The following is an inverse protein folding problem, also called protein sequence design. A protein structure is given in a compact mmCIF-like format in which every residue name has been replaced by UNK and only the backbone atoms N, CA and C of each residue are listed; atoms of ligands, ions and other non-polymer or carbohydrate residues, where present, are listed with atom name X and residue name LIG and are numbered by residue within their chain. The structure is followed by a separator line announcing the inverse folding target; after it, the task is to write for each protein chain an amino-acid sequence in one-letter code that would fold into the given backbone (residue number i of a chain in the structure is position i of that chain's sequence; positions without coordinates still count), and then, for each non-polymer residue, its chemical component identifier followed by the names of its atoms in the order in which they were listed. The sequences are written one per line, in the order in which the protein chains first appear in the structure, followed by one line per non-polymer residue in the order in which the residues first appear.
data_IF_675832140240
#
_entry.id   IF_675832140240
#
_cell.length_a   1.000
_cell.length_b   1.000
_cell.length_c   1.000
_cell.angle_alpha   90.00
_cell.angle_beta   90.00
_cell.angle_gamma   90.00
#
_symmetry.space_group_name_H-M   'P 1'
#
loop_
_entity.id
_entity.type
_entity.pdbx_description
1 polymer ?
#
# COMPACT_ATOMS: atom_id res chain seq x y z
N UNK A 1 -11.77 -11.30 -29.92
CA UNK A 1 -11.13 -10.82 -31.31
C UNK A 1 -10.24 -9.73 -30.70
N UNK A 2 -9.21 -9.20 -30.82
CA UNK A 2 -8.10 -8.02 -30.82
C UNK A 2 -8.74 -7.30 -31.86
N UNK A 3 -9.10 -5.80 -31.64
CA UNK A 3 -9.39 -4.95 -32.42
C UNK A 3 -8.00 -4.36 -32.38
N UNK A 4 -7.14 -4.20 -33.99
CA UNK A 4 -6.40 -3.43 -34.77
C UNK A 4 -6.19 -1.77 -34.32
N UNK A 5 -4.95 -1.66 -33.71
CA UNK A 5 -4.89 -0.33 -33.24
C UNK A 5 -5.12 0.44 -34.62
N UNK A 6 -5.56 1.48 -34.26
CA UNK A 6 -6.21 2.33 -35.64
C UNK A 6 -5.05 3.86 -35.03
N UNK A 7 -4.10 4.09 -35.47
CA UNK A 7 -3.19 5.54 -35.78
C UNK A 7 -3.85 6.49 -35.68
N UNK A 8 -5.51 6.60 -35.93
CA UNK A 8 -5.60 8.07 -35.64
C UNK A 8 -6.62 8.24 -34.69
N UNK A 9 -6.77 7.36 -34.17
CA UNK A 9 -7.79 7.63 -32.65
C UNK A 9 -6.03 8.24 -31.91
N UNK A 10 -6.50 9.78 -31.93
CA UNK A 10 -5.28 10.81 -31.00
C UNK A 10 -6.55 10.18 -29.72
N UNK A 11 -5.96 9.48 -28.81
CA UNK A 11 -6.31 8.79 -27.08
C UNK A 11 -5.67 10.58 -26.60
N UNK A 12 -7.00 11.56 -26.18
CA UNK A 12 -6.72 12.71 -26.28
C UNK A 12 -6.65 12.43 -24.56
N UNK A 13 -5.46 12.07 -23.87
CA UNK A 13 -5.30 12.09 -22.32
C UNK A 13 -5.32 13.34 -21.82
N UNK A 14 -6.66 13.63 -21.08
CA UNK A 14 -6.53 15.27 -20.38
C UNK A 14 -5.62 15.23 -19.21
N UNK A 15 -5.18 16.71 -19.41
CA UNK A 15 -4.47 16.94 -18.30
C UNK A 15 -4.43 18.19 -17.16
N UNK A 16 -4.90 17.59 -16.11
CA UNK A 16 -5.44 18.49 -15.33
C UNK A 16 -4.50 20.11 -15.30
N UNK A 17 -4.54 21.57 -15.39
CA UNK A 17 -3.54 22.13 -15.02
C UNK A 17 -3.74 22.87 -13.10
N UNK A 18 -4.77 22.99 -12.81
CA UNK A 18 -4.83 23.12 -11.87
C UNK A 18 -5.51 22.16 -10.76
N UNK A 19 -5.18 22.37 -9.57
CA UNK A 19 -5.56 21.38 -8.35
C UNK A 19 -7.10 21.51 -8.36
N UNK A 20 -7.85 22.30 -8.43
CA UNK A 20 -9.48 22.09 -8.40
C UNK A 20 -10.31 21.58 -9.34
N UNK A 21 -9.64 21.48 -10.78
CA UNK A 21 -9.84 20.76 -11.73
C UNK A 21 -9.80 19.16 -11.59
N UNK A 22 -8.30 18.50 -11.20
CA UNK A 22 -8.43 17.39 -9.81
C UNK A 22 -8.43 16.81 -9.67
N UNK A 23 -8.85 18.23 -8.13
CA UNK A 23 -9.71 17.52 -6.95
C UNK A 23 -11.32 17.04 -7.68
N UNK A 24 -12.09 17.72 -8.09
CA UNK A 24 -13.62 17.46 -8.49
C UNK A 24 -13.50 16.04 -8.84
N UNK A 25 -12.54 15.72 -9.43
CA UNK A 25 -12.67 13.58 -9.67
C UNK A 25 -11.69 13.10 -8.63
N UNK A 26 -11.40 13.51 -7.53
CA UNK A 26 -10.77 12.67 -6.78
C UNK A 26 -11.70 12.43 -5.58
N UNK A 27 -12.46 13.50 -5.38
CA UNK A 27 -14.06 13.95 -4.62
C UNK A 27 -14.84 12.77 -5.06
N UNK A 28 -15.34 12.82 -6.08
CA UNK A 28 -15.90 11.97 -6.89
C UNK A 28 -15.41 10.95 -8.05
N UNK A 29 -14.80 10.04 -7.21
CA UNK A 29 -14.16 9.03 -8.06
C UNK A 29 -15.62 7.41 -9.22
N UNK A 30 -16.28 7.98 -9.17
CA UNK A 30 -17.60 7.86 -9.79
C UNK A 30 -17.66 8.39 -11.42
N UNK A 31 -17.06 9.35 -11.43
CA UNK A 31 -16.93 9.96 -12.59
C UNK A 31 -16.22 8.98 -13.92
N UNK A 32 -16.15 9.69 -14.91
CA UNK A 32 -15.43 8.81 -16.11
C UNK A 32 -14.10 8.25 -15.58
N UNK A 33 -13.77 7.09 -16.32
CA UNK A 33 -12.53 6.48 -14.99
C UNK A 33 -11.33 7.36 -16.06
N UNK A 34 -11.14 7.41 -17.19
CA UNK A 34 -9.83 8.06 -17.78
C UNK A 34 -9.51 9.49 -16.75
N UNK A 35 -10.26 10.48 -16.69
CA UNK A 35 -10.71 11.80 -16.03
C UNK A 35 -10.38 11.47 -14.48
N UNK A 36 -10.62 10.36 -13.93
CA UNK A 36 -10.15 10.15 -12.21
C UNK A 36 -8.65 9.59 -12.71
N UNK A 37 -8.16 8.62 -13.45
CA UNK A 37 -7.19 8.23 -13.77
C UNK A 37 -5.81 9.33 -13.84
N UNK A 38 -6.13 10.67 -14.75
CA UNK A 38 -5.06 11.92 -14.92
C UNK A 38 -5.76 12.59 -13.72
N UNK A 39 -6.81 12.44 -13.13
CA UNK A 39 -6.15 13.03 -11.69
C UNK A 39 -5.73 12.44 -10.54
N UNK A 40 -5.74 11.50 -10.64
CA UNK A 40 -4.90 10.51 -9.68
C UNK A 40 -3.39 10.89 -9.99
N UNK A 41 -2.51 11.22 -11.36
CA UNK A 41 -1.76 11.19 -11.89
C UNK A 41 -0.91 12.51 -11.54
N UNK A 42 -2.19 14.03 -12.01
CA UNK A 42 -1.77 15.24 -11.08
C UNK A 42 -1.43 15.35 -9.63
N UNK A 43 -2.13 14.71 -8.77
CA UNK A 43 -2.44 14.62 -6.90
C UNK A 43 -0.36 13.97 -7.03
N UNK A 44 -0.26 12.48 -7.72
CA UNK A 44 1.31 11.87 -7.43
C UNK A 44 2.49 13.45 -8.03
N UNK A 45 1.86 13.81 -9.12
CA UNK A 45 3.05 14.46 -9.46
C UNK A 45 2.97 15.69 -8.92
N UNK A 46 2.47 16.46 -8.52
CA UNK A 46 2.18 17.43 -7.39
C UNK A 46 2.15 17.06 -5.90
N UNK A 47 3.07 15.62 -5.50
CA UNK A 47 3.16 15.47 -4.49
C UNK A 47 1.67 15.54 -3.64
N UNK A 48 0.40 15.56 -3.63
CA UNK A 48 -0.75 15.78 -3.10
C UNK A 48 -0.99 14.33 -2.70
N UNK A 49 -0.40 13.97 -2.34
CA UNK A 49 -0.19 12.15 -1.37
C UNK A 49 -1.13 11.90 -0.66
N UNK A 50 -1.08 12.77 0.32
CA UNK A 50 -2.11 12.60 1.56
C UNK A 50 -3.42 13.37 1.15
N UNK A 51 -3.86 13.81 0.31
CA UNK A 51 -5.13 14.10 -0.11
C UNK A 51 -5.86 13.04 -1.04
N UNK A 52 -4.90 12.29 -1.78
CA UNK A 52 -5.17 11.41 -2.73
C UNK A 52 -5.25 10.24 -1.64
N UNK A 53 -4.37 9.54 -0.77
CA UNK A 53 -4.79 8.42 -0.17
C UNK A 53 -6.59 8.47 0.80
N UNK A 54 -6.42 10.16 1.45
CA UNK A 54 -7.45 10.36 1.97
C UNK A 54 -8.78 10.01 1.61
N UNK A 55 -8.99 10.61 0.12
CA UNK A 55 -10.52 10.52 -0.65
C UNK A 55 -10.24 8.56 -1.08
N UNK A 56 -9.13 8.08 -1.41
CA UNK A 56 -8.80 6.59 -1.73
C UNK A 56 -9.98 5.82 -0.64
N UNK A 57 -9.08 6.55 0.79
CA UNK A 57 -9.73 5.08 1.58
C UNK A 57 -11.17 5.82 2.00
N UNK A 58 -11.39 7.16 2.34
CA UNK A 58 -13.37 7.12 2.42
C UNK A 58 -14.10 7.06 1.36
N UNK A 59 -13.77 6.69 0.15
CA UNK A 59 -14.22 6.09 -1.08
C UNK A 59 -14.29 4.47 -1.00
N UNK A 60 -13.32 3.82 -0.46
CA UNK A 60 -12.97 2.75 0.18
C UNK A 60 -14.09 1.69 0.96
N UNK A 61 -14.54 2.96 2.24
CA UNK A 61 -15.31 2.87 3.17
C UNK A 61 -16.98 3.02 2.89
N UNK A 62 -17.12 4.21 1.90
CA UNK A 62 -18.55 4.09 1.07
C UNK A 62 -18.38 2.68 0.10
N UNK A 63 -17.75 1.68 -0.03
CA UNK A 63 -17.63 0.45 -1.29
C UNK A 63 -17.81 1.56 -2.43
N UNK A 64 -17.37 2.32 -3.15
CA UNK A 64 -17.51 3.48 -4.08
C UNK A 64 -16.59 3.28 -4.58
N UNK A 65 -15.17 2.84 -4.09
CA UNK A 65 -14.07 2.54 -4.93
C UNK A 65 -14.20 1.44 -5.88
N UNK A 66 -13.18 1.74 -7.16
CA UNK A 66 -13.11 0.83 -7.90
C UNK A 66 -11.63 0.62 -7.89
N UNK A 67 -12.08 -1.08 -7.39
CA UNK A 67 -10.45 -1.20 -6.94
C UNK A 67 -9.28 -1.06 -7.89
N UNK A 68 -9.55 -1.22 -9.00
CA UNK A 68 -8.75 -1.06 -10.56
C UNK A 68 -7.88 0.60 -10.07
N UNK A 69 -8.58 1.57 -9.67
CA UNK A 69 -8.10 2.73 -9.59
C UNK A 69 -7.25 3.20 -8.58
N UNK A 70 -7.59 2.05 -7.02
CA UNK A 70 -6.88 1.99 -5.99
C UNK A 70 -5.21 1.37 -6.18
N UNK A 71 -5.13 0.00 -7.20
CA UNK A 71 -4.22 -0.68 -7.51
C UNK A 71 -3.22 0.80 -8.56
N UNK A 72 -3.96 1.09 -9.63
CA UNK A 72 -3.43 2.31 -10.13
C UNK A 72 -2.27 3.06 -9.14
N UNK A 73 -3.38 3.88 -8.53
CA UNK A 73 -2.59 5.03 -7.63
C UNK A 73 -1.30 4.37 -6.66
N UNK A 74 -1.21 3.49 -6.10
CA UNK A 74 -0.38 2.48 -5.34
C UNK A 74 0.85 2.17 -6.46
N UNK A 75 0.63 1.92 -7.65
CA UNK A 75 1.82 1.47 -8.74
C UNK A 75 1.79 2.73 -9.33
N UNK A 76 1.42 3.83 -8.99
CA UNK A 76 1.61 5.09 -9.67
C UNK A 76 3.15 6.40 -8.78
N UNK A 77 2.75 5.86 -7.43
CA UNK A 77 3.71 6.63 -6.43
C UNK A 77 5.20 6.75 -6.72
N UNK A 78 5.70 7.63 -7.46
CA UNK A 78 6.75 8.20 -7.82
C UNK A 78 7.49 8.39 -6.51
N UNK A 79 7.60 8.01 -5.21
CA UNK A 79 7.93 7.74 -4.22
C UNK A 79 6.85 7.04 -2.74
N UNK A 80 7.92 6.36 -1.50
CA UNK A 80 6.74 6.13 -0.59
C UNK A 80 6.33 7.29 0.40
N UNK A 81 5.18 7.44 0.30
CA UNK A 81 4.76 8.56 1.16
C UNK A 81 4.62 8.22 2.40
N UNK A 82 4.76 8.55 3.64
CA UNK A 82 5.41 8.28 5.11
C UNK A 82 5.22 8.95 5.53
N UNK A 83 4.44 10.80 5.84
CA UNK A 83 4.00 11.45 6.98
C UNK A 83 3.28 10.77 7.83
N UNK A 84 2.72 10.96 9.11
CA UNK A 84 1.72 10.20 9.71
C UNK A 84 0.84 10.32 9.34
N UNK A 85 0.26 11.35 8.95
CA UNK A 85 -1.29 10.83 8.83
C UNK A 85 -1.63 9.91 7.45
N UNK A 86 -0.19 10.11 6.39
CA UNK A 86 -0.71 8.83 5.37
C UNK A 86 -0.17 7.36 5.82
N UNK A 87 0.49 7.29 6.70
CA UNK A 87 0.86 5.75 7.22
C UNK A 87 -0.21 5.43 7.71
N UNK A 88 -0.96 6.65 9.26
CA UNK A 88 -2.41 6.24 9.63
C UNK A 88 -3.71 5.68 8.90
N UNK A 89 -3.60 6.20 7.36
CA UNK A 89 -4.04 5.99 6.16
C UNK A 89 -4.13 4.25 5.57
N UNK A 90 -2.45 3.73 5.48
CA UNK A 90 -1.99 2.44 5.63
C UNK A 90 -2.82 1.86 6.30
N UNK A 91 -2.53 2.01 7.62
CA UNK A 91 -2.84 1.15 8.91
C UNK A 91 -4.46 1.24 8.89
N UNK A 92 -5.38 2.35 8.85
CA UNK A 92 -6.96 2.25 8.76
C UNK A 92 -7.46 0.89 7.57
N UNK A 93 -6.99 1.20 6.19
CA UNK A 93 -7.03 -0.28 5.15
C UNK A 93 -6.36 -0.83 5.71
N UNK A 94 -5.61 -1.91 6.37
CA UNK A 94 -5.37 -2.77 6.43
C UNK A 94 -5.78 -3.62 7.56
N UNK A 95 -6.50 -2.81 8.50
CA UNK A 95 -7.59 -3.36 9.24
C UNK A 95 -8.59 -3.86 9.38
N UNK A 96 -9.20 -3.37 7.57
CA UNK A 96 -10.28 -3.38 7.06
C UNK A 96 -9.94 -4.99 6.61
N UNK A 97 -9.11 -6.19 6.89
CA UNK A 97 -9.04 -6.92 6.40
C UNK A 97 -9.43 -7.71 4.85
N UNK A 98 -9.48 -6.97 3.90
CA UNK A 98 -10.39 -7.19 2.78
C UNK A 98 -9.40 -6.95 1.60
N UNK A 99 -9.74 -7.02 0.32
CA UNK A 99 -9.02 -6.90 -0.94
C UNK A 99 -8.33 -5.83 -0.94
N UNK A 100 -8.53 -4.58 -0.64
CA UNK A 100 -7.63 -3.08 -0.35
C UNK A 100 -6.70 -3.95 0.43
N UNK A 101 -6.60 -4.41 1.90
CA UNK A 101 -5.66 -4.67 2.73
C UNK A 101 -4.76 -5.24 2.08
N UNK A 102 -4.68 -6.59 1.50
CA UNK A 102 -4.15 -7.13 0.28
C UNK A 102 -3.07 -6.11 -0.40
N UNK A 103 -3.95 -5.23 -1.17
CA UNK A 103 -2.65 -4.07 -2.04
C UNK A 103 -2.05 -3.29 -1.44
N UNK A 104 -2.55 -2.30 0.04
CA UNK A 104 -2.14 -1.88 0.57
C UNK A 104 -0.40 -3.02 1.16
N UNK A 105 -0.31 -4.28 1.69
CA UNK A 105 0.30 -4.84 2.14
C UNK A 105 1.48 -4.77 0.46
N UNK A 106 1.00 -5.59 -0.64
CA UNK A 106 2.07 -5.71 -1.97
C UNK A 106 2.42 -4.06 -2.13
N UNK A 107 1.92 -2.85 -2.01
CA UNK A 107 2.71 -1.75 -1.83
C UNK A 107 3.67 -1.53 -0.87
N UNK A 108 2.94 -1.78 0.58
CA UNK A 108 3.79 -1.66 1.47
C UNK A 108 5.57 -2.37 1.67
N UNK A 109 5.37 -3.93 1.04
CA UNK A 109 6.58 -4.88 0.83
C UNK A 109 7.70 -3.93 -0.45
N UNK A 110 7.66 -3.31 -1.28
CA UNK A 110 7.98 -2.48 -2.18
C UNK A 110 8.65 -1.44 -1.61
N UNK A 111 7.81 -0.60 -0.36
CA UNK A 111 8.32 0.86 0.51
C UNK A 111 9.01 0.12 1.64
N UNK A 112 9.13 -1.30 2.00
CA UNK A 112 9.53 -1.84 3.17
C UNK A 112 10.83 -0.82 3.72
N UNK A 113 11.68 -0.75 3.31
CA UNK A 113 12.62 0.17 3.38
C UNK A 113 12.17 1.55 3.86
N UNK A 114 11.55 2.40 3.31
CA UNK A 114 11.60 3.55 3.52
C UNK A 114 10.16 3.74 4.81
N UNK A 115 9.11 2.53 4.88
CA UNK A 115 8.50 3.17 6.20
C UNK A 115 8.70 1.62 7.39
N UNK A 116 10.21 1.30 7.24
CA UNK A 116 9.99 0.44 7.97
C UNK A 116 10.08 0.06 9.40
N UNK A 117 10.23 1.22 10.41
CA UNK A 117 10.00 1.84 11.99
C UNK A 117 8.12 1.57 11.97
N UNK A 118 7.44 2.14 10.66
CA UNK A 118 5.77 2.16 11.03
C UNK A 118 5.52 0.63 10.99
N UNK A 119 5.92 -0.17 10.11
CA UNK A 119 6.16 -1.84 9.84
C UNK A 119 6.67 -2.79 11.08
N UNK A 120 7.32 -1.97 11.76
CA UNK A 120 7.79 -2.94 12.96
C UNK A 120 6.85 -2.37 13.76
N UNK A 121 6.66 -1.29 14.52
CA UNK A 121 4.98 -1.23 15.59
C UNK A 121 4.06 -1.89 14.84
N UNK A 122 3.73 -2.66 13.48
CA UNK A 122 2.36 -3.39 13.81
C UNK A 122 2.97 -4.79 14.30
N UNK A 123 4.15 -5.32 14.19
CA UNK A 123 4.76 -6.34 15.20
C UNK A 123 3.65 -6.41 16.28
N UNK A 124 3.51 -5.19 17.54
CA UNK A 124 2.60 -5.45 18.58
C UNK A 124 1.29 -4.75 18.64
N UNK A 125 0.78 -4.90 17.29
CA UNK A 125 -0.84 -4.40 16.77
C UNK A 125 -1.86 -5.64 18.00
N UNK A 126 -2.77 -5.05 17.85
CA UNK A 126 -3.56 -6.07 18.49
C UNK A 126 -4.44 -6.94 17.64
N UNK A 127 -4.51 -6.60 16.09
CA UNK A 127 -4.72 -7.56 15.38
C UNK A 127 -4.15 -8.60 14.66
N UNK A 128 -4.21 -9.72 15.30
CA UNK A 128 -3.04 -11.05 14.31
C UNK A 128 -3.43 -11.15 12.69
N UNK A 129 -3.97 -10.46 12.23
CA UNK A 129 -3.90 -10.15 11.05
C UNK A 129 -2.69 -9.05 10.39
N UNK A 130 -3.31 -8.14 11.17
CA UNK A 130 -2.18 -6.48 10.91
C UNK A 130 -0.44 -7.74 11.51
N UNK A 131 -0.39 -7.75 12.54
CA UNK A 131 0.25 -8.72 13.17
C UNK A 131 1.20 -9.80 11.99
N UNK A 132 0.45 -9.91 11.22
CA UNK A 132 0.95 -11.47 10.43
C UNK A 132 1.43 -10.49 9.04
N UNK A 133 0.91 -9.55 8.84
CA UNK A 133 1.30 -8.59 7.88
C UNK A 133 2.55 -7.97 7.82
N UNK A 134 2.42 -7.67 8.79
CA UNK A 134 4.08 -6.90 9.46
C UNK A 134 5.20 -7.39 8.94
N UNK A 135 5.00 -8.87 9.41
CA UNK A 135 5.63 -9.98 9.48
C UNK A 135 6.08 -10.21 8.34
N UNK A 136 5.09 -10.29 6.79
CA UNK A 136 5.16 -10.66 5.57
C UNK A 136 5.72 -9.12 5.04
N UNK A 137 5.29 -8.00 5.74
CA UNK A 137 6.12 -7.17 4.72
C UNK A 137 8.02 -7.08 5.14
N UNK A 138 8.35 -7.36 6.18
CA UNK A 138 9.37 -6.66 6.48
C UNK A 138 10.51 -8.03 6.03
N UNK A 139 10.09 -9.45 5.13
CA UNK A 139 10.62 -10.22 4.64
C UNK A 139 11.73 -9.39 3.46
N UNK A 140 10.49 -8.14 2.56
CA UNK A 140 11.54 -7.71 1.44
C UNK A 140 12.43 -6.41 1.97
N UNK A 141 12.37 -6.42 3.37
CA UNK A 141 13.50 -5.24 4.25
C UNK A 141 14.19 -6.21 5.52
N UNK A 142 15.12 -7.19 5.45
CA UNK A 142 15.12 -7.84 6.08
C UNK A 142 16.34 -7.13 6.52
N UNK A 143 16.75 -7.73 8.29
CA UNK A 143 17.76 -7.23 8.93
C UNK A 143 18.20 -7.98 10.65
N UNK A 144 19.13 -8.02 11.01
CA UNK A 144 19.27 -8.32 11.97
C UNK A 144 18.65 -7.91 13.21
N UNK A 145 18.38 -6.73 13.54
CA UNK A 145 17.64 -6.24 14.30
C UNK A 145 16.07 -6.17 14.53
N UNK A 146 16.04 -6.17 13.00
CA UNK A 146 13.83 -6.71 12.94
C UNK A 146 14.09 -8.51 13.79
N UNK A 147 15.15 -9.07 12.54
CA UNK A 147 14.89 -10.84 13.29
C UNK A 147 15.28 -10.81 14.66
N UNK A 148 16.30 -10.23 15.49
CA UNK A 148 16.47 -10.39 16.94
C UNK A 148 15.06 -9.62 17.39
N UNK A 149 14.37 -8.66 16.90
CA UNK A 149 12.99 -8.36 17.55
C UNK A 149 11.74 -9.39 17.45
N UNK A 150 11.59 -9.86 15.94
CA UNK A 150 11.01 -10.56 15.80
C UNK A 150 10.44 -12.27 16.68
N UNK A 151 12.23 -12.89 16.66
CA UNK A 151 12.76 -14.00 17.59
C UNK A 151 11.94 -13.86 19.30
N UNK A 152 12.49 -12.40 19.79
CA UNK A 152 12.12 -12.26 21.15
C UNK A 152 10.29 -12.00 21.17
N UNK A 153 9.79 -12.03 20.36
CA UNK A 153 8.11 -12.20 19.86
C UNK A 153 7.03 -12.93 20.38
N UNK A 154 8.38 -14.24 19.04
CA UNK A 154 7.63 -15.80 19.26
C UNK A 154 7.22 -16.50 20.58
N UNK A 155 7.87 -16.06 21.88
CA UNK A 155 7.41 -16.57 22.85
C UNK A 155 6.18 -16.26 23.43
N UNK A 156 5.43 -14.70 22.96
CA UNK A 156 4.85 -14.64 23.87
C UNK A 156 3.44 -14.06 22.77
N UNK A 157 3.74 -14.31 21.31
CA UNK A 157 2.74 -15.06 20.31
C UNK A 157 1.71 -15.37 20.95
N UNK A 158 0.41 -15.29 20.81
CA UNK A 158 -0.55 -16.76 21.08
C UNK A 158 -1.40 -16.94 20.36
N UNK A 159 -1.18 -16.12 18.86
CA UNK A 159 -2.02 -16.39 17.57
C UNK A 159 -1.02 -17.92 16.81
N UNK A 160 -1.26 -18.23 16.70
CA UNK A 160 -0.65 -19.83 15.78
C UNK A 160 -0.28 -19.13 14.46
N UNK A 161 -1.20 -18.89 13.59
CA UNK A 161 -0.85 -18.69 12.09
C UNK A 161 0.33 -16.95 12.16
N UNK A 162 -0.07 -16.27 13.13
CA UNK A 162 1.27 -14.92 13.37
C UNK A 162 2.78 -16.15 14.07
N UNK A 163 3.08 -16.54 14.65
CA UNK A 163 3.83 -17.53 15.08
C UNK A 163 4.20 -18.22 14.22
N UNK A 164 3.92 -19.00 13.43
CA UNK A 164 4.21 -19.76 12.12
C UNK A 164 4.69 -18.95 11.23
N UNK A 165 4.63 -17.47 10.70
CA UNK A 165 4.67 -16.84 10.27
C UNK A 165 6.29 -16.14 10.94
N UNK A 166 5.79 -15.74 11.91
CA UNK A 166 7.48 -15.27 12.34
C UNK A 166 8.77 -16.53 12.42
N UNK A 167 8.26 -18.02 12.78
CA UNK A 167 9.57 -18.69 12.19
C UNK A 167 9.69 -18.83 11.03
N UNK A 168 8.50 -18.41 10.53
CA UNK A 168 9.12 -18.25 8.77
C UNK A 168 10.13 -17.94 8.23
N UNK A 169 9.84 -16.07 8.82
CA UNK A 169 10.67 -14.66 8.38
C UNK A 169 12.45 -15.27 9.52
N UNK A 170 12.41 -15.85 10.29
CA UNK A 170 13.64 -16.36 10.69
C UNK A 170 14.13 -17.27 10.37
N UNK A 171 13.77 -18.68 9.73
CA UNK A 171 14.20 -19.18 8.73
C UNK A 171 14.61 -18.68 7.74
N UNK A 172 14.18 -18.06 7.26
CA UNK A 172 14.01 -17.42 5.69
C UNK A 172 15.84 -15.95 6.04
N UNK A 173 15.02 -15.47 7.35
CA UNK A 173 16.20 -14.69 7.17
C UNK A 173 18.29 -15.45 7.34
N UNK A 174 17.99 -16.01 8.28
CA UNK A 174 18.68 -17.16 8.40
C UNK A 174 19.66 -18.18 7.63
N UNK A 175 18.79 -18.25 6.32
CA UNK A 175 19.24 -18.56 5.12
C UNK A 175 19.94 -17.76 3.85
N UNK A 176 19.76 -16.40 4.15
CA UNK A 176 19.96 -15.47 3.68
C UNK A 176 21.17 -14.94 4.04
N UNK A 177 21.57 -14.76 5.77
CA UNK A 177 22.75 -15.53 6.26
C UNK A 177 23.75 -15.56 5.62
N UNK A 178 23.54 -16.66 5.46
CA UNK A 178 24.58 -17.57 4.83
C UNK A 178 25.45 -17.83 3.21
N UNK A 179 24.89 -16.74 2.36
CA UNK A 179 25.09 -16.48 1.21
C UNK A 179 25.66 -15.21 1.47
N UNK A 180 26.90 -15.33 1.12
CA UNK A 180 27.76 -14.10 1.15
C UNK A 180 27.78 -13.14 -0.40
#
# INVERSE_FOLDING_TARGET
MFKKYNPEEKYYIPRFREFDEARVYIEDMNKDKDLVISAVDYMITHKEYYFLLKNLYEHIKKNELKREIFEYALMSFDICPKRKEELNIYYEILKMENGYSKDIIEFLKVCCREVKDFIENLLTDDSPFVRKSAVDILKYCPDKKTADRIKSLIPKEKDEKVKKEMIKYIKFFADHEKCP
#
